data_IF_968359352207
#
_entry.id   IF_968359352207
#
_cell.length_a   1.000
_cell.length_b   1.000
_cell.length_c   1.000
_cell.angle_alpha   90.00
_cell.angle_beta   90.00
_cell.angle_gamma   90.00
#
_symmetry.space_group_name_H-M   'P 1'
#
loop_
_entity.id
_entity.type
_entity.pdbx_description
1 polymer ?
#
# COMPACT_ATOMS: atom_id res chain seq x y z
N UNK A 1 -16.15 -1.76 -14.68
CA UNK A 1 -16.49 -0.74 -14.96
C UNK A 1 -14.97 0.32 -15.03
N UNK A 2 -14.86 1.03 -16.14
CA UNK A 2 -13.22 1.82 -15.91
C UNK A 2 -13.87 2.80 -15.32
N UNK A 3 -12.29 3.15 -14.48
CA UNK A 3 -12.12 4.28 -13.54
C UNK A 3 -10.91 5.05 -14.59
N UNK A 4 -11.34 6.52 -14.31
CA UNK A 4 -10.97 7.60 -14.82
C UNK A 4 -10.56 8.40 -13.89
N UNK A 5 -9.06 9.13 -13.65
CA UNK A 5 -8.04 9.74 -12.84
C UNK A 5 -8.20 11.03 -13.57
N UNK A 6 -7.78 12.25 -13.44
CA UNK A 6 -7.64 13.24 -13.82
C UNK A 6 -6.88 14.38 -12.96
N UNK A 7 -5.68 14.76 -13.20
CA UNK A 7 -5.69 15.71 -12.28
C UNK A 7 -4.66 15.44 -10.90
N UNK A 8 -3.83 16.19 -10.41
CA UNK A 8 -3.61 16.02 -9.37
C UNK A 8 -4.44 16.84 -8.21
N UNK A 9 -4.93 15.96 -6.84
CA UNK A 9 -5.34 16.64 -5.99
C UNK A 9 -4.55 17.48 -5.11
N UNK A 10 -4.74 18.87 -4.64
CA UNK A 10 -3.80 19.54 -4.27
C UNK A 10 -2.82 20.00 -4.88
N UNK A 11 -2.53 19.51 -6.31
CA UNK A 11 -0.59 20.58 -6.89
C UNK A 11 -0.51 21.35 -6.19
N UNK A 12 0.46 21.85 -5.98
CA UNK A 12 0.93 23.14 -5.58
C UNK A 12 1.94 22.86 -7.12
N UNK A 13 2.17 24.56 -7.38
CA UNK A 13 2.72 25.06 -8.76
C UNK A 13 3.81 25.80 -8.44
N UNK A 14 4.53 25.69 -8.97
CA UNK A 14 6.03 26.67 -8.80
C UNK A 14 6.38 27.74 -10.15
N UNK A 15 5.74 28.45 -10.23
CA UNK A 15 5.82 29.81 -11.38
C UNK A 15 4.87 30.05 -12.42
N UNK A 16 4.44 30.49 -13.08
CA UNK A 16 3.48 31.27 -14.26
C UNK A 16 3.33 30.45 -15.58
N UNK A 17 4.36 29.61 -16.15
CA UNK A 17 4.43 28.93 -17.08
C UNK A 17 3.21 28.16 -17.92
N UNK A 18 2.90 27.42 -18.68
CA UNK A 18 2.06 26.59 -19.16
C UNK A 18 2.40 25.43 -18.40
N UNK A 19 1.10 24.51 -18.00
CA UNK A 19 0.97 23.13 -17.13
C UNK A 19 0.51 22.19 -17.37
N UNK A 20 1.02 21.68 -17.17
CA UNK A 20 0.76 19.63 -17.65
C UNK A 20 -0.25 19.36 -17.11
N UNK A 21 -0.97 18.22 -17.78
CA UNK A 21 -2.02 17.58 -16.94
C UNK A 21 -1.92 15.99 -17.28
N UNK A 22 -2.21 14.93 -16.81
CA UNK A 22 -2.39 13.60 -16.51
C UNK A 22 -3.75 13.23 -16.48
N UNK A 23 -4.39 12.45 -17.59
CA UNK A 23 -5.43 11.78 -17.06
C UNK A 23 -5.53 10.16 -17.54
N UNK A 24 -5.90 9.32 -16.47
CA UNK A 24 -5.65 8.02 -17.12
C UNK A 24 -7.06 7.20 -16.57
N UNK A 25 -7.20 6.22 -17.30
CA UNK A 25 -7.75 5.19 -17.06
C UNK A 25 -7.32 3.39 -17.06
N UNK A 26 -7.98 2.66 -16.23
CA UNK A 26 -7.73 1.82 -15.67
C UNK A 26 -9.06 0.79 -15.87
N UNK A 27 -9.07 -0.32 -16.70
CA UNK A 27 -9.93 -1.27 -16.48
C UNK A 27 -9.33 -2.82 -15.81
N UNK A 28 -10.20 -3.62 -15.39
CA UNK A 28 -9.66 -5.30 -15.16
C UNK A 28 -11.04 -6.15 -15.38
N UNK A 29 -9.80 -7.02 -15.94
CA UNK A 29 -11.26 -7.78 -16.52
C UNK A 29 -10.46 -9.37 -16.00
N UNK A 30 -11.48 -10.30 -15.64
CA UNK A 30 -11.21 -11.48 -15.11
C UNK A 30 -10.31 -12.46 -16.12
N UNK A 31 -10.23 -13.81 -15.91
CA UNK A 31 -10.15 -14.37 -17.11
C UNK A 31 -10.96 -15.21 -17.51
N UNK A 32 -12.12 -14.99 -17.71
CA UNK A 32 -13.39 -15.02 -18.06
C UNK A 32 -14.05 -14.33 -19.20
N UNK A 33 -12.63 -13.18 -19.04
CA UNK A 33 -13.10 -12.02 -19.63
C UNK A 33 -14.06 -11.19 -19.11
N UNK A 34 -14.77 -11.48 -18.48
CA UNK A 34 -15.74 -10.20 -17.47
C UNK A 34 -14.84 -9.09 -17.15
N UNK A 35 -15.53 -7.67 -17.11
CA UNK A 35 -15.22 -6.81 -16.71
C UNK A 35 -15.35 -6.67 -14.84
N UNK A 36 -14.47 -6.21 -14.20
CA UNK A 36 -14.55 -6.60 -12.76
C UNK A 36 -14.96 -4.88 -12.50
N UNK A 37 -16.34 -4.44 -12.01
CA UNK A 37 -16.26 -3.25 -11.08
C UNK A 37 -15.64 -2.64 -10.09
N UNK A 38 -14.79 -1.84 -9.67
CA UNK A 38 -14.50 -1.00 -8.28
C UNK A 38 -15.13 -1.13 -7.56
N UNK A 39 -15.00 -1.60 -6.11
CA UNK A 39 -16.02 -1.66 -4.99
C UNK A 39 -16.37 -0.53 -4.31
N UNK A 40 -15.36 0.54 -4.30
CA UNK A 40 -15.40 2.00 -4.15
C UNK A 40 -14.59 3.02 -4.49
N UNK A 41 -14.18 4.04 -4.32
CA UNK A 41 -12.87 4.98 -4.36
C UNK A 41 -13.30 6.07 -2.99
N UNK A 42 -11.87 6.19 -2.51
CA UNK A 42 -11.24 6.80 -1.60
C UNK A 42 -10.25 7.67 -1.82
N UNK A 43 -10.47 9.26 -1.51
CA UNK A 43 -9.78 10.29 -2.07
C UNK A 43 -9.15 10.08 -3.48
N UNK A 44 -10.00 10.01 -4.24
CA UNK A 44 -9.43 9.15 -5.59
C UNK A 44 -9.05 8.44 -6.41
N UNK A 45 -8.86 7.05 -5.77
CA UNK A 45 -7.90 5.80 -5.31
C UNK A 45 -9.45 4.89 -5.70
N UNK A 46 -9.54 4.63 -6.97
CA UNK A 46 -10.61 3.12 -7.15
C UNK A 46 -9.74 2.06 -6.10
N UNK A 47 -10.42 1.29 -5.61
CA UNK A 47 -10.72 0.24 -5.30
C UNK A 47 -10.99 -0.90 -5.47
N UNK A 48 -10.60 -2.40 -5.91
CA UNK A 48 -11.05 -3.36 -6.01
C UNK A 48 -10.80 -4.65 -5.19
N UNK A 49 -11.53 -4.95 -4.19
CA UNK A 49 -11.50 -5.73 -3.12
C UNK A 49 -11.06 -6.68 -3.07
N UNK A 50 -11.29 -7.57 -4.03
CA UNK A 50 -10.98 -9.26 -4.77
C UNK A 50 -11.43 -9.20 -6.21
N UNK A 51 -10.03 -9.69 -6.79
CA UNK A 51 -10.05 -9.97 -8.26
C UNK A 51 -9.38 -11.55 -8.11
N UNK A 52 -9.92 -12.15 -9.63
CA UNK A 52 -8.93 -13.63 -9.59
C UNK A 52 -7.89 -13.12 -9.69
N UNK A 53 -7.09 -14.36 -9.69
CA UNK A 53 -5.66 -14.44 -10.08
C UNK A 53 -5.84 -14.26 -11.86
N UNK A 54 -4.56 -14.26 -12.34
CA UNK A 54 -4.77 -13.90 -14.17
C UNK A 54 -5.25 -12.84 -14.70
N UNK A 55 -6.21 -12.55 -13.88
CA UNK A 55 -7.19 -10.75 -14.41
C UNK A 55 -6.00 -10.04 -15.29
N UNK A 56 -6.44 -9.60 -16.32
CA UNK A 56 -6.06 -8.35 -17.04
C UNK A 56 -6.39 -7.47 -16.84
N UNK A 57 -5.13 -6.12 -16.82
CA UNK A 57 -5.37 -4.97 -16.49
C UNK A 57 -4.78 -4.19 -17.83
N UNK A 58 -5.95 -3.36 -18.29
CA UNK A 58 -5.92 -2.73 -19.44
C UNK A 58 -5.86 -1.30 -18.89
N UNK A 59 -4.68 -0.03 -19.36
CA UNK A 59 -4.64 0.96 -19.14
C UNK A 59 -4.71 2.05 -20.58
N UNK A 60 -4.51 3.51 -20.08
CA UNK A 60 -4.88 4.26 -21.09
C UNK A 60 -4.36 5.39 -20.63
N UNK A 61 -3.39 6.01 -20.80
CA UNK A 61 -3.11 7.16 -20.81
C UNK A 61 -2.91 8.95 -21.43
N UNK A 62 -3.44 9.88 -21.14
CA UNK A 62 -3.65 10.81 -21.81
C UNK A 62 -2.69 12.15 -21.18
N UNK A 63 -2.04 12.83 -22.06
CA UNK A 63 -0.76 13.77 -21.64
C UNK A 63 -1.65 15.34 -22.24
N UNK A 64 -1.49 16.59 -21.54
CA UNK A 64 -1.59 17.45 -21.96
C UNK A 64 -0.72 18.63 -21.16
N UNK A 65 -0.87 19.74 -22.09
CA UNK A 65 -0.30 20.89 -21.44
C UNK A 65 -1.41 22.09 -21.75
N UNK A 66 -1.80 23.23 -20.84
CA UNK A 66 -2.76 23.72 -20.68
C UNK A 66 -4.37 23.20 -21.77
N UNK A 67 -4.68 22.08 -21.33
CA UNK A 67 -5.61 21.27 -22.18
C UNK A 67 -5.14 20.90 -23.46
N UNK A 68 -4.61 21.41 -24.49
CA UNK A 68 -4.02 20.81 -25.52
C UNK A 68 -3.24 19.54 -25.07
N UNK A 69 -3.98 18.64 -25.95
CA UNK A 69 -2.81 17.02 -26.21
C UNK A 69 -1.53 16.84 -26.66
N UNK A 70 -0.44 16.44 -26.27
CA UNK A 70 0.77 16.40 -26.51
C UNK A 70 1.25 14.88 -26.26
N UNK A 71 2.53 14.99 -27.20
CA UNK A 71 3.59 13.59 -26.83
C UNK A 71 4.34 13.87 -25.42
N UNK A 72 4.30 12.63 -24.83
CA UNK A 72 5.40 12.80 -23.82
C UNK A 72 5.54 11.72 -22.95
N UNK A 73 5.97 11.25 -21.95
CA UNK A 73 7.26 10.36 -21.33
C UNK A 73 5.99 9.86 -20.40
N UNK A 74 5.91 8.37 -19.59
CA UNK A 74 4.68 8.23 -18.54
C UNK A 74 5.90 6.77 -17.84
N UNK A 75 5.65 6.97 -16.68
CA UNK A 75 6.15 5.60 -15.71
C UNK A 75 4.88 4.71 -15.44
N UNK A 76 5.30 4.10 -15.62
CA UNK A 76 3.85 2.91 -15.23
C UNK A 76 4.99 2.06 -13.93
N UNK A 77 4.09 1.73 -13.22
CA UNK A 77 4.75 0.92 -12.38
C UNK A 77 3.34 -0.01 -11.43
N UNK A 78 3.93 -1.51 -11.19
CA UNK A 78 2.55 -2.48 -10.47
C UNK A 78 3.65 -2.86 -9.27
N UNK A 79 3.15 -2.49 -8.37
CA UNK A 79 3.45 -2.72 -6.99
C UNK A 79 2.67 -4.09 -6.65
N UNK A 80 3.30 -4.67 -5.16
CA UNK A 80 2.68 -5.72 -4.52
C UNK A 80 3.14 -5.53 -3.20
N UNK A 81 2.13 -5.54 -1.82
CA UNK A 81 2.70 -5.14 -0.96
C UNK A 81 2.10 -6.97 -0.32
N UNK A 82 4.06 -7.31 -0.24
CA UNK A 82 3.97 -8.58 0.43
C UNK A 82 3.79 -8.77 1.78
N UNK A 83 2.54 -9.05 2.21
CA UNK A 83 2.21 -9.62 3.49
C UNK A 83 2.39 -10.95 3.80
N UNK A 84 2.65 -11.62 2.84
CA UNK A 84 3.65 -13.08 3.43
C UNK A 84 5.25 -13.26 3.64
N UNK A 85 5.93 -11.68 3.09
CA UNK A 85 7.15 -11.45 3.37
C UNK A 85 6.67 -11.08 4.86
N UNK A 86 5.76 -10.17 5.17
CA UNK A 86 5.90 -9.48 6.86
C UNK A 86 5.18 -10.68 7.40
N UNK A 87 4.79 -11.18 7.64
CA UNK A 87 4.49 -12.60 7.92
C UNK A 87 5.58 -13.39 8.62
N UNK A 88 6.37 -13.35 7.48
CA UNK A 88 8.13 -14.21 7.92
C UNK A 88 9.14 -13.51 8.65
N UNK A 89 8.74 -12.04 8.43
CA UNK A 89 9.55 -11.38 9.27
C UNK A 89 8.79 -11.65 10.77
N UNK A 90 7.68 -11.65 10.90
CA UNK A 90 6.98 -11.69 12.33
C UNK A 90 7.06 -12.96 12.79
N UNK A 91 6.97 -14.22 11.89
CA UNK A 91 7.92 -15.07 12.43
C UNK A 91 8.89 -15.06 13.42
N UNK A 92 10.20 -14.44 12.59
CA UNK A 92 11.19 -14.63 12.97
C UNK A 92 11.71 -13.61 13.85
N UNK A 93 10.29 -12.78 14.14
CA UNK A 93 10.74 -11.45 15.44
C UNK A 93 10.15 -12.57 16.48
N UNK A 94 9.19 -13.45 16.49
CA UNK A 94 8.38 -13.73 17.63
C UNK A 94 9.58 -15.47 18.12
N UNK A 95 10.64 -15.79 17.02
CA UNK A 95 11.17 -16.35 17.37
C UNK A 95 12.37 -16.24 18.74
N UNK A 96 12.39 -14.43 18.92
CA UNK A 96 13.58 -13.96 19.73
C UNK A 96 13.28 -13.38 20.62
N UNK A 97 11.50 -13.98 21.00
CA UNK A 97 10.94 -12.93 22.01
C UNK A 97 10.48 -14.39 22.98
N UNK A 98 11.20 -14.22 24.39
CA UNK A 98 10.62 -14.58 25.66
C UNK A 98 8.83 -14.76 25.83
N UNK A 99 8.49 -15.91 26.55
CA UNK A 99 7.51 -15.87 27.03
C UNK A 99 6.23 -14.91 27.33
N UNK A 100 7.39 -13.92 28.58
CA UNK A 100 7.04 -13.29 28.89
C UNK A 100 7.16 -11.38 28.73
N UNK A 101 7.89 -11.41 27.42
CA UNK A 101 8.19 -10.18 26.60
C UNK A 101 6.64 -10.11 25.50
N UNK A 102 6.43 -11.59 24.90
CA UNK A 102 5.34 -11.77 24.08
C UNK A 102 4.06 -11.42 25.00
N UNK A 103 3.91 -11.64 26.04
CA UNK A 103 2.59 -11.62 26.85
C UNK A 103 2.82 -10.18 27.08
N UNK A 104 3.23 -9.51 27.59
CA UNK A 104 3.56 -7.85 27.45
C UNK A 104 2.97 -7.04 26.53
N UNK A 105 3.76 -7.48 25.21
CA UNK A 105 3.31 -6.98 23.96
C UNK A 105 1.98 -7.17 23.85
N UNK A 106 1.43 -8.37 24.03
CA UNK A 106 -0.18 -8.68 23.86
C UNK A 106 -1.23 -8.03 24.92
N UNK A 107 -0.48 -7.73 26.00
CA UNK A 107 -1.40 -7.08 27.29
C UNK A 107 -1.31 -5.52 26.80
N UNK A 108 -0.26 -5.11 26.44
CA UNK A 108 0.15 -3.30 26.28
C UNK A 108 0.39 -2.59 24.89
N UNK A 109 -0.40 -2.20 24.18
CA UNK A 109 0.05 -1.63 22.95
C UNK A 109 1.24 -0.86 22.58
N UNK A 110 1.32 -0.17 23.71
CA UNK A 110 3.09 0.69 24.34
C UNK A 110 3.54 -0.06 24.11
N UNK A 111 4.19 -1.58 24.90
CA UNK A 111 4.71 -2.42 24.94
C UNK A 111 5.21 -3.18 23.68
N UNK A 112 3.72 -3.57 22.56
CA UNK A 112 4.24 -3.82 21.95
C UNK A 112 5.21 -3.51 20.83
N UNK A 113 4.69 -1.90 20.49
CA UNK A 113 5.89 -1.12 19.84
C UNK A 113 7.10 -1.25 20.42
N UNK A 114 7.64 -0.96 21.51
CA UNK A 114 8.73 -0.93 22.16
C UNK A 114 9.39 -2.23 22.18
N UNK A 115 9.04 -3.33 21.87
CA UNK A 115 9.29 -4.60 21.92
C UNK A 115 9.85 -5.28 20.42
N UNK A 116 8.67 -4.91 19.64
CA UNK A 116 8.74 -5.27 18.16
C UNK A 116 9.53 -4.26 17.42
N UNK A 117 9.35 -3.29 17.32
CA UNK A 117 9.80 -2.10 16.54
C UNK A 117 11.53 -2.61 16.24
N UNK A 118 12.54 -2.00 17.50
CA UNK A 118 13.95 -2.90 17.35
C UNK A 118 14.29 -3.82 16.56
N UNK A 119 13.74 -5.17 16.88
CA UNK A 119 13.75 -6.22 16.29
C UNK A 119 13.04 -6.71 14.78
N UNK A 120 12.18 -5.67 14.28
CA UNK A 120 11.53 -5.38 13.05
C UNK A 120 12.99 -4.74 12.44
N UNK A 121 13.39 -3.56 12.84
CA UNK A 121 15.00 -2.76 12.28
C UNK A 121 15.61 -3.91 11.65
N UNK A 122 15.96 -4.78 12.64
CA UNK A 122 17.02 -5.61 12.90
C UNK A 122 17.14 -6.77 11.14
N UNK A 123 16.15 -7.14 10.88
CA UNK A 123 15.60 -8.30 10.15
C UNK A 123 14.83 -7.59 8.52
N UNK A 124 14.18 -6.10 8.99
CA UNK A 124 13.06 -5.51 7.87
C UNK A 124 14.18 -5.19 6.36
N UNK A 125 13.44 -5.77 5.59
CA UNK A 125 14.26 -5.46 4.02
C UNK A 125 12.84 -4.48 3.45
N UNK A 126 13.44 -3.20 3.61
CA UNK A 126 12.30 -2.63 2.76
C UNK A 126 11.28 -2.45 1.66
N UNK A 127 12.06 -3.06 0.56
CA UNK A 127 12.06 -3.31 -0.92
C UNK A 127 11.81 -4.77 -1.32
N UNK A 128 11.11 -5.74 -0.10
CA UNK A 128 10.58 -7.01 0.16
C UNK A 128 9.30 -6.30 0.66
N UNK A 129 8.83 -5.44 1.42
CA UNK A 129 7.34 -5.35 1.80
C UNK A 129 6.81 -4.69 0.68
N UNK A 130 7.53 -3.50 0.45
CA UNK A 130 6.77 -2.97 -1.60
C UNK A 130 7.47 -3.77 -2.55
N UNK A 131 7.18 -4.55 -3.00
CA UNK A 131 7.85 -5.40 -4.37
C UNK A 131 7.76 -4.72 -5.46
N UNK A 132 8.37 -4.40 -6.56
CA UNK A 132 7.83 -4.13 -7.89
C UNK A 132 8.44 -5.14 -8.52
N UNK A 133 6.63 -5.61 -8.98
CA UNK A 133 6.00 -6.51 -9.82
C UNK A 133 6.99 -6.40 -11.21
N UNK A 134 6.12 -5.34 -11.74
CA UNK A 134 6.25 -4.88 -12.52
C UNK A 134 6.32 -3.54 -13.04
N UNK A 135 7.37 -2.56 -14.39
CA UNK A 135 7.44 -1.44 -14.64
C UNK A 135 7.80 -1.13 -16.08
N UNK A 136 7.22 -0.30 -16.67
CA UNK A 136 7.48 0.38 -18.03
C UNK A 136 7.82 1.69 -17.77
N UNK A 137 8.37 2.14 -19.14
CA UNK A 137 8.23 3.45 -19.50
C UNK A 137 7.84 3.53 -21.03
N UNK A 138 6.59 4.61 -20.92
CA UNK A 138 6.42 4.51 -22.37
C UNK A 138 5.76 6.04 -22.59
N UNK A 139 6.01 6.45 -24.15
CA UNK A 139 5.46 7.72 -24.53
C UNK A 139 4.37 7.61 -25.24
N UNK A 140 3.30 8.57 -24.92
CA UNK A 140 2.37 8.61 -25.84
C UNK A 140 2.59 9.51 -26.82
N UNK A 141 1.52 8.94 -28.25
CA UNK A 141 1.36 9.86 -29.41
C UNK A 141 1.17 11.01 -29.82
N UNK A 142 0.72 11.35 -30.82
CA UNK A 142 1.44 12.91 -31.35
C UNK A 142 -0.44 13.47 -30.43
N UNK A 143 -1.39 12.62 -30.29
CA UNK A 143 -2.41 12.60 -30.05
C UNK A 143 -2.31 12.71 -28.63
N UNK A 144 -1.43 12.82 -27.74
CA UNK A 144 -1.31 12.62 -26.29
C UNK A 144 -1.29 11.66 -25.83
N UNK A 145 -1.67 10.28 -26.36
CA UNK A 145 -2.31 9.04 -25.85
C UNK A 145 -1.54 7.69 -25.88
N UNK A 146 -1.74 6.55 -24.87
CA UNK A 146 -1.10 5.51 -24.97
C UNK A 146 -1.65 4.70 -24.49
N UNK A 147 -1.95 3.28 -24.78
CA UNK A 147 -2.99 2.18 -24.20
C UNK A 147 -1.98 1.05 -24.15
N UNK A 148 -2.21 0.02 -23.06
CA UNK A 148 -2.09 -0.98 -23.05
C UNK A 148 -2.34 -1.90 -21.90
N UNK A 149 -2.10 -3.16 -21.81
CA UNK A 149 -2.73 -4.30 -20.97
C UNK A 149 -1.26 -4.99 -20.60
N UNK A 150 -1.67 -5.31 -19.24
CA UNK A 150 -0.87 -6.48 -18.83
C UNK A 150 -1.78 -7.32 -17.33
N UNK A 151 -1.54 -8.70 -18.06
CA UNK A 151 -2.05 -9.79 -17.83
C UNK A 151 -1.39 -10.04 -16.67
N UNK A 152 -1.85 -10.69 -15.10
CA UNK A 152 -1.30 -10.78 -13.83
C UNK A 152 -1.06 -12.49 -14.25
N UNK A 153 0.42 -12.43 -13.50
CA UNK A 153 1.11 -13.82 -13.49
C UNK A 153 0.75 -14.96 -12.72
N UNK A 154 0.78 -16.53 -13.02
CA UNK A 154 -0.15 -17.15 -11.63
C UNK A 154 1.09 -17.39 -10.38
N UNK A 155 2.20 -16.97 -11.43
CA UNK A 155 3.55 -16.98 -10.23
C UNK A 155 3.76 -15.43 -9.16
N UNK A 156 3.27 -14.69 -9.44
CA UNK A 156 3.04 -13.45 -8.92
C UNK A 156 2.62 -13.64 -7.05
N UNK A 157 3.24 -12.79 -6.21
CA UNK A 157 2.66 -12.72 -5.13
C UNK A 157 0.58 -12.68 -5.20
N UNK A 158 -0.11 -13.31 -4.10
CA UNK A 158 -0.87 -12.98 -3.75
C UNK A 158 -1.27 -11.87 -3.15
N UNK A 159 -2.57 -10.96 -3.44
CA UNK A 159 -2.90 -9.55 -2.10
C UNK A 159 -2.49 -8.57 -2.61
N UNK A 160 -2.44 -7.72 -2.15
CA UNK A 160 -2.42 -6.19 -2.35
C UNK A 160 -1.83 -5.37 -3.65
N UNK A 161 -2.34 -5.31 -4.60
CA UNK A 161 -1.95 -4.71 -5.83
C UNK A 161 -2.08 -3.18 -5.61
N UNK A 162 -0.61 -2.11 -6.10
CA UNK A 162 -0.89 -0.64 -6.65
C UNK A 162 -0.61 -0.58 -7.78
N UNK A 163 -1.16 -0.26 -8.92
CA UNK A 163 -1.24 0.02 -10.32
C UNK A 163 -0.95 1.36 -10.57
N UNK A 164 0.28 2.19 -10.69
CA UNK A 164 0.97 3.45 -10.58
C UNK A 164 1.02 3.56 -11.56
N UNK A 165 0.69 5.09 -12.15
CA UNK A 165 1.13 5.84 -13.57
C UNK A 165 1.28 6.99 -12.50
N UNK A 166 2.95 7.47 -13.35
CA UNK A 166 3.44 8.44 -12.86
C UNK A 166 3.78 9.74 -14.33
N UNK A 167 3.18 10.65 -13.89
CA UNK A 167 3.78 11.58 -14.86
C UNK A 167 4.35 13.24 -14.02
N UNK A 168 5.89 12.72 -14.57
CA UNK A 168 6.76 13.65 -13.94
C UNK A 168 8.32 13.29 -14.05
N UNK A 169 8.72 14.02 -14.13
CA UNK A 169 10.37 13.98 -14.16
C UNK A 169 11.39 15.38 -14.10
N UNK A 170 12.49 14.87 -13.89
CA UNK A 170 13.34 16.19 -14.03
C UNK A 170 15.07 15.45 -14.84
N UNK A 171 14.75 16.22 -15.98
CA UNK A 171 16.35 15.77 -16.94
C UNK A 171 17.55 16.09 -16.17
N UNK A 172 17.45 16.51 -15.22
CA UNK A 172 18.44 17.23 -14.43
C UNK A 172 19.08 16.33 -13.08
N UNK A 173 18.14 15.81 -12.83
CA UNK A 173 17.97 15.69 -11.36
C UNK A 173 17.40 13.65 -10.88
N UNK A 174 17.28 12.61 -12.22
CA UNK A 174 16.75 11.60 -11.72
C UNK A 174 18.13 10.88 -11.26
N UNK A 175 18.65 10.91 -9.84
CA UNK A 175 19.37 10.50 -8.53
C UNK A 175 18.79 10.43 -7.57
N UNK A 176 19.12 9.41 -6.79
CA UNK A 176 18.29 9.03 -5.49
C UNK A 176 19.20 9.75 -4.84
N UNK A 177 18.98 11.01 -3.63
CA UNK A 177 19.13 11.26 -2.37
C UNK A 177 18.71 9.69 -1.63
N UNK A 178 19.76 9.11 -1.28
CA UNK A 178 19.40 7.66 -0.77
C UNK A 178 18.44 8.07 0.93
N UNK A 179 19.60 9.45 1.34
CA UNK A 179 18.67 9.75 2.70
C UNK A 179 17.19 9.65 2.52
N UNK A 180 16.53 10.74 1.58
CA UNK A 180 15.64 10.72 1.77
C UNK A 180 14.30 9.60 1.57
N UNK A 181 14.84 8.27 0.74
CA UNK A 181 14.31 7.05 0.70
C UNK A 181 14.21 6.25 2.23
N UNK A 182 15.73 6.47 2.91
CA UNK A 182 15.36 6.34 4.66
C UNK A 182 15.21 6.73 5.31
N UNK A 183 14.51 8.25 4.98
CA UNK A 183 13.87 9.07 5.74
C UNK A 183 12.47 8.64 5.83
N UNK A 184 11.36 8.43 5.00
CA UNK A 184 10.20 8.16 4.10
C UNK A 184 10.71 6.53 5.11
N UNK A 185 11.26 5.93 4.91
CA UNK A 185 11.44 4.31 5.65
C UNK A 185 11.22 4.31 6.69
N UNK A 186 12.07 4.76 7.52
CA UNK A 186 12.08 5.04 9.27
C UNK A 186 10.75 5.28 9.45
N UNK A 187 10.57 6.90 9.05
CA UNK A 187 9.17 7.84 9.47
C UNK A 187 7.40 6.80 9.27
N UNK A 188 8.08 6.78 7.87
CA UNK A 188 6.52 6.76 7.20
C UNK A 188 6.07 4.95 7.08
N UNK A 189 7.09 4.04 7.25
CA UNK A 189 6.88 2.82 6.60
C UNK A 189 7.08 1.96 7.77
N UNK A 190 7.65 2.25 8.91
CA UNK A 190 8.49 1.47 9.95
C UNK A 190 6.69 1.37 10.80
N UNK A 191 6.47 2.42 11.51
CA UNK A 191 5.01 2.18 11.72
C UNK A 191 3.66 1.18 10.93
N UNK A 192 4.06 1.75 10.31
CA UNK A 192 3.04 0.25 9.49
C UNK A 192 3.06 -0.77 9.55
N UNK A 193 4.58 -0.81 9.11
CA UNK A 193 5.26 -2.25 9.15
C UNK A 193 4.45 -2.85 10.49
N UNK A 194 4.86 -1.94 11.33
CA UNK A 194 4.55 -2.61 12.93
C UNK A 194 3.12 -2.56 13.26
N UNK A 195 2.15 -2.40 12.77
CA UNK A 195 0.66 -2.45 12.50
C UNK A 195 0.62 -3.83 11.70
N UNK A 196 1.24 -3.79 11.44
CA UNK A 196 0.84 -5.28 9.55
C UNK A 196 1.75 -6.31 10.09
N UNK A 197 2.35 -6.55 11.75
CA UNK A 197 2.59 -7.14 12.04
C UNK A 197 1.61 -8.14 13.81
N UNK A 198 0.84 -7.07 13.99
CA UNK A 198 -0.44 -6.83 14.99
C UNK A 198 -1.45 -7.34 13.52
N UNK A 199 -1.63 -7.20 12.47
CA UNK A 199 -2.42 -7.66 11.78
C UNK A 199 -2.43 -9.26 11.65
N UNK A 200 -1.14 -9.73 11.32
CA UNK A 200 -0.71 -10.70 10.82
C UNK A 200 -1.25 -11.98 12.06
N UNK A 201 -0.42 -11.26 13.14
CA UNK A 201 -0.43 -11.84 14.76
C UNK A 201 -2.74 -12.33 14.74
N UNK A 202 -3.30 -11.06 14.74
CA UNK A 202 -4.66 -10.85 14.88
C UNK A 202 -5.46 -12.07 13.53
N UNK A 203 -4.64 -12.04 12.54
CA UNK A 203 -4.85 -12.47 10.81
C UNK A 203 -5.56 -14.44 11.19
N UNK A 204 -4.24 -14.92 12.32
CA UNK A 204 -4.00 -16.13 12.66
C UNK A 204 -5.00 -16.46 13.88
N UNK A 205 -4.99 -15.31 14.76
CA UNK A 205 -5.80 -15.67 15.96
C UNK A 205 -7.38 -15.92 15.52
N UNK A 206 -7.87 -15.31 14.64
CA UNK A 206 -9.09 -15.05 14.45
C UNK A 206 -9.88 -16.89 13.72
N UNK A 207 -9.31 -17.48 14.28
CA UNK A 207 -9.79 -19.17 14.27
C UNK A 207 -10.12 -19.31 12.66
N UNK A 208 -10.33 -18.77 11.56
CA UNK A 208 -10.18 -19.41 10.48
C UNK A 208 -9.72 -18.02 8.81
N UNK A 209 -9.65 -19.10 7.90
CA UNK A 209 -8.72 -18.28 6.50
C UNK A 209 -9.88 -17.50 6.40
N UNK A 210 -11.37 -17.62 6.23
CA UNK A 210 -12.46 -16.57 6.08
C UNK A 210 -12.32 -15.15 6.73
N UNK A 211 -11.99 -15.36 8.40
CA UNK A 211 -11.97 -14.09 9.29
C UNK A 211 -10.81 -13.76 8.95
N UNK A 212 -9.30 -14.17 8.50
CA UNK A 212 -8.09 -13.58 8.43
C UNK A 212 -8.32 -12.64 7.03
N UNK A 213 -8.61 -13.66 6.35
CA UNK A 213 -8.97 -12.99 4.84
C UNK A 213 -9.41 -11.13 4.99
N UNK A 214 -10.65 -11.33 5.96
CA UNK A 214 -11.58 -10.06 5.93
C UNK A 214 -10.47 -8.98 7.08
N UNK A 215 -9.75 -9.20 7.28
CA UNK A 215 -8.42 -8.23 8.28
C UNK A 215 -7.64 -7.43 7.39
N UNK A 216 -7.04 -8.57 6.45
CA UNK A 216 -6.12 -7.86 5.06
C UNK A 216 -6.64 -7.10 4.65
N UNK A 217 -7.73 -8.03 4.00
CA UNK A 217 -8.49 -7.09 2.79
C UNK A 217 -9.55 -5.98 2.98
N UNK A 218 -8.88 -5.14 4.17
CA UNK A 218 -10.00 -3.76 4.72
C UNK A 218 -9.75 -2.97 3.87
N UNK A 219 -11.17 -1.96 3.18
CA UNK A 219 -10.92 -1.24 2.60
C UNK A 219 -9.91 0.08 3.01
N UNK A 220 -9.96 0.17 4.39
CA UNK A 220 -9.03 1.32 4.85
C UNK A 220 -7.99 0.87 4.89
N UNK A 221 -7.57 -0.70 4.88
CA UNK A 221 -5.55 -0.96 5.43
C UNK A 221 -5.64 -1.05 3.55
N UNK A 222 -6.28 -0.99 2.59
CA UNK A 222 -5.65 -0.97 0.55
C UNK A 222 -6.10 0.00 0.82
N UNK A 223 -6.67 1.77 1.22
CA UNK A 223 -6.07 2.25 1.30
C UNK A 223 -4.78 3.32 1.64
N UNK A 224 -4.97 2.51 2.83
CA UNK A 224 -3.78 3.38 3.11
C UNK A 224 -2.24 2.86 2.54
N UNK A 225 -2.36 1.85 2.42
CA UNK A 225 -1.28 0.82 1.68
C UNK A 225 -1.01 1.68 0.02
N UNK A 226 -2.41 1.82 -0.59
CA UNK A 226 -2.11 2.78 -1.85
C UNK A 226 -1.13 4.20 -1.32
N UNK A 227 -2.02 4.84 -0.64
CA UNK A 227 -1.44 6.04 -0.06
C UNK A 227 0.08 6.33 0.09
N UNK A 228 0.36 5.00 0.90
CA UNK A 228 1.72 5.19 0.94
C UNK A 228 2.41 4.77 -0.40
N UNK A 229 2.18 3.87 -0.78
CA UNK A 229 2.80 3.10 -2.10
C UNK A 229 2.73 4.68 -3.32
N UNK A 230 1.95 5.74 -2.88
CA UNK A 230 1.84 7.02 -3.84
C UNK A 230 3.25 7.89 -3.28
N UNK A 231 3.06 8.07 -1.88
CA UNK A 231 3.81 8.83 -1.20
C UNK A 231 5.81 8.46 -1.60
N UNK A 232 5.51 7.08 -1.34
CA UNK A 232 7.05 6.42 -1.84
C UNK A 232 7.08 6.72 -3.29
N UNK A 233 6.30 6.41 -4.09
CA UNK A 233 6.94 6.92 -5.15
C UNK A 233 7.14 8.12 -5.52
N UNK A 234 6.42 8.99 -5.12
CA UNK A 234 6.61 10.47 -5.00
C UNK A 234 8.07 11.28 -4.52
N UNK A 235 8.54 10.23 -3.52
CA UNK A 235 9.93 10.27 -2.71
C UNK A 235 10.77 10.27 -3.95
N UNK A 236 10.50 8.68 -4.32
CA UNK A 236 11.59 7.98 -5.25
C UNK A 236 11.88 8.55 -6.82
N UNK A 237 10.73 9.24 -7.27
CA UNK A 237 10.95 10.13 -8.89
C UNK A 237 11.37 11.69 -8.21
N UNK A 238 11.58 12.18 -6.97
CA UNK A 238 12.21 13.50 -6.80
C UNK A 238 11.10 14.72 -7.20
N UNK A 239 12.15 15.73 -7.85
CA UNK A 239 11.50 16.82 -7.83
C UNK A 239 11.63 16.59 -9.42
N UNK A 240 10.30 17.13 -9.98
CA UNK A 240 9.20 16.74 -11.42
C UNK A 240 9.29 18.84 -11.81
N UNK A 241 9.77 19.06 -12.66
CA UNK A 241 10.03 20.36 -12.98
C UNK A 241 9.39 20.64 -14.49
N UNK A 242 9.79 20.62 -15.83
CA UNK A 242 9.26 20.45 -16.81
C UNK A 242 9.36 19.61 -17.78
N UNK A 243 8.12 19.17 -18.76
CA UNK A 243 7.53 17.99 -19.69
C UNK A 243 8.49 19.13 -20.82
N UNK A 244 8.60 18.04 -22.13
CA UNK A 244 9.37 18.14 -23.25
C UNK A 244 8.82 19.44 -23.65
N UNK A 245 7.78 19.76 -23.63
CA UNK A 245 7.36 21.00 -24.19
C UNK A 245 7.62 22.27 -23.40
N UNK A 246 8.44 22.61 -22.53
CA UNK A 246 8.72 23.41 -21.30
C UNK A 246 7.84 23.52 -20.74
N UNK A 247 6.69 22.90 -20.22
CA UNK A 247 5.18 22.91 -19.19
C UNK A 247 5.70 22.80 -18.05
N UNK A 248 5.12 23.28 -17.12
CA UNK A 248 5.73 22.93 -15.57
C UNK A 248 4.46 21.63 -15.35
N UNK A 249 5.28 20.92 -14.30
CA UNK A 249 4.42 19.96 -13.97
C UNK A 249 4.25 20.14 -12.10
N UNK A 250 3.45 19.91 -11.83
CA UNK A 250 3.22 19.70 -10.19
C UNK A 250 4.70 19.38 -9.61
N UNK A 251 4.62 20.17 -8.57
CA UNK A 251 5.48 19.15 -7.23
C UNK A 251 5.36 17.92 -6.97
N UNK A 252 6.55 17.23 -7.28
CA UNK A 252 6.40 15.71 -7.37
C UNK A 252 5.37 14.85 -8.28
N UNK A 253 5.27 15.76 -9.35
CA UNK A 253 4.54 15.22 -10.43
C UNK A 253 2.99 14.27 -10.87
N UNK A 254 2.36 13.80 -11.37
CA UNK A 254 1.27 13.51 -11.36
C UNK A 254 0.98 12.12 -10.79
N UNK A 255 0.38 11.81 -10.01
CA UNK A 255 0.85 9.88 -9.19
C UNK A 255 -0.49 9.05 -9.11
N UNK A 256 -1.15 8.78 -10.56
CA UNK A 256 -2.44 8.21 -10.18
C UNK A 256 -2.44 6.52 -9.84
N UNK A 257 -3.24 6.50 -8.84
CA UNK A 257 -2.98 4.89 -8.29
C UNK A 257 -4.38 4.57 -8.26
N UNK A 258 -4.34 2.91 -8.25
CA UNK A 258 -5.27 2.02 -8.85
C UNK A 258 -5.06 1.02 -8.05
N UNK A 259 -6.02 0.61 -6.78
CA UNK A 259 -5.41 -0.40 -5.80
C UNK A 259 -6.40 -1.54 -6.44
N UNK A 260 -6.11 -2.55 -5.65
CA UNK A 260 -6.67 -4.16 -5.99
C UNK A 260 -6.16 -5.15 -5.22
N UNK A 261 -6.70 -6.24 -5.08
CA UNK A 261 -6.72 -7.26 -4.30
C UNK A 261 -6.74 -8.21 -4.62
N UNK A 262 -6.15 -8.97 -4.86
CA UNK A 262 -5.78 -10.88 -5.56
C UNK A 262 -5.99 -11.75 -4.81
N UNK A 263 -6.79 -12.30 -5.00
CA UNK A 263 -7.68 -13.82 -4.28
C UNK A 263 -6.84 -13.33 -2.55
N UNK A 264 -7.54 -12.42 -1.97
CA UNK A 264 -7.36 -12.30 -0.50
C UNK A 264 -7.62 -13.41 0.24
N UNK A 265 -8.34 -14.75 0.79
CA UNK A 265 -8.86 -15.51 0.68
C UNK A 265 -7.20 -16.40 0.97
N UNK A 266 -6.57 -16.59 -0.16
CA UNK A 266 -5.74 -17.45 -0.65
C UNK A 266 -4.39 -16.82 -0.27
N UNK A 267 -4.46 -15.37 -0.22
CA UNK A 267 -3.27 -14.79 0.56
C UNK A 267 -3.45 -14.83 2.22
N UNK A 268 -4.53 -15.02 2.84
CA UNK A 268 -4.55 -15.44 4.27
C UNK A 268 -4.23 -16.71 4.25
N UNK A 269 -3.76 -17.73 4.01
CA UNK A 269 -4.10 -19.22 3.76
C UNK A 269 -2.18 -19.14 2.93
N UNK A 270 -1.66 -18.31 2.90
CA UNK A 270 -0.35 -18.27 2.67
C UNK A 270 0.56 -17.10 3.50
N UNK A 271 -0.58 -16.01 4.41
CA UNK A 271 0.30 -15.41 5.00
C UNK A 271 0.52 -16.44 6.52
N UNK A 272 -0.68 -17.54 6.56
CA UNK A 272 -0.74 -18.65 7.96
C UNK A 272 0.29 -19.42 7.96
N UNK A 273 0.60 -20.12 6.58
CA UNK A 273 1.33 -21.24 6.05
C UNK A 273 3.17 -20.27 6.29
N UNK A 274 2.77 -19.21 6.41
CA UNK A 274 4.82 -18.39 6.51
C UNK A 274 4.93 -18.65 7.87
N UNK A 275 4.38 -18.83 8.62
CA UNK A 275 4.49 -19.02 10.33
C UNK A 275 4.91 -20.48 10.68
N UNK A 276 5.88 -20.53 11.16
CA UNK A 276 6.16 -21.76 12.26
C UNK A 276 4.83 -22.41 13.03
N UNK A 277 5.00 -24.15 13.08
CA UNK A 277 3.82 -24.57 13.62
C UNK A 277 3.94 -23.76 15.49
N UNK A 278 4.92 -24.02 15.76
CA UNK A 278 5.22 -23.23 17.36
C UNK A 278 4.73 -21.91 17.77
N UNK A 279 4.93 -21.17 16.29
CA UNK A 279 4.30 -19.30 16.98
C UNK A 279 3.22 -19.48 16.15
N UNK A 280 2.39 -20.33 15.44
CA UNK A 280 1.22 -20.88 15.33
C UNK A 280 0.42 -20.94 16.94
N UNK A 281 0.98 -21.86 17.41
CA UNK A 281 0.12 -21.98 18.69
C UNK A 281 -0.05 -20.96 19.66
N UNK A 282 1.72 -20.23 19.95
CA UNK A 282 1.26 -19.09 20.50
C UNK A 282 0.69 -18.17 20.18
N UNK A 283 0.16 -17.67 18.91
CA UNK A 283 -0.92 -16.85 18.73
C UNK A 283 -2.23 -17.31 19.12
N UNK A 284 -2.40 -18.63 18.28
CA UNK A 284 -3.79 -19.37 18.86
C UNK A 284 -4.19 -19.02 20.14
N UNK A 285 -2.69 -19.40 21.57
CA UNK A 285 -2.80 -19.24 22.86
C UNK A 285 -3.31 -17.62 23.28
N UNK A 286 -2.71 -16.56 22.70
CA UNK A 286 -3.26 -15.42 22.80
C UNK A 286 -5.00 -15.04 22.45
N UNK A 287 -5.28 -15.51 21.41
CA UNK A 287 -6.55 -15.59 21.02
C UNK A 287 -7.57 -15.84 22.07
N UNK A 288 -6.97 -16.96 22.70
CA UNK A 288 -7.71 -17.60 24.18
C UNK A 288 -7.91 -16.52 25.17
N UNK A 289 -6.79 -15.69 25.45
CA UNK A 289 -6.72 -14.95 26.37
C UNK A 289 -7.58 -13.83 26.11
N UNK A 290 -7.35 -13.04 24.60
CA UNK A 290 -8.42 -11.94 24.53
C UNK A 290 -9.74 -12.29 24.20
N UNK A 291 -10.29 -13.14 23.10
CA UNK A 291 -11.61 -13.63 23.80
C UNK A 291 -11.96 -14.02 25.31
N UNK A 292 -11.45 -14.49 26.11
CA UNK A 292 -11.79 -14.14 27.41
C UNK A 292 -12.53 -13.12 28.21
N UNK A 293 -11.20 -12.06 27.41
CA UNK A 293 -11.26 -10.87 28.61
C UNK A 293 -11.87 -9.79 27.76
N UNK A 294 -12.11 -9.61 26.12
CA UNK A 294 -13.15 -9.28 25.29
C UNK A 294 -14.53 -9.78 24.49
N UNK A 295 -15.55 -9.59 25.03
CA UNK A 295 -16.76 -10.13 24.40
C UNK A 295 -17.10 -9.01 23.50
N UNK A 296 -16.50 -7.73 23.63
CA UNK A 296 -16.92 -6.14 23.26
C UNK A 296 -15.79 -6.05 21.94
N UNK A 297 -14.52 -6.36 21.98
CA UNK A 297 -13.90 -5.17 21.22
C UNK A 297 -13.25 -5.92 20.00
N UNK A 298 -13.35 -6.89 19.46
CA UNK A 298 -13.24 -7.51 18.35
C UNK A 298 -14.07 -7.42 17.25
N UNK A 299 -15.68 -7.05 17.45
CA UNK A 299 -16.41 -6.71 16.22
C UNK A 299 -15.77 -5.19 15.85
N UNK A 300 -15.47 -4.65 16.32
CA UNK A 300 -14.88 -2.95 16.71
C UNK A 300 -13.05 -3.41 15.57
N UNK A 301 -12.48 -4.37 15.65
CA UNK A 301 -10.98 -4.45 15.51
C UNK A 301 -11.06 -4.25 13.78
N UNK A 302 -12.29 -5.05 13.15
CA UNK A 302 -12.55 -5.15 11.78
C UNK A 302 -12.98 -3.65 11.65
N UNK A 303 -12.89 -3.09 12.31
CA UNK A 303 -13.62 -1.02 12.10
C UNK A 303 -12.85 -0.18 12.54
N UNK A 304 -11.82 -0.81 13.48
CA UNK A 304 -10.50 0.56 13.43
C UNK A 304 -9.92 1.05 12.86
N UNK A 305 -10.54 1.88 11.74
CA UNK A 305 -10.03 2.41 10.96
C UNK A 305 -8.93 3.13 11.14
N UNK A 306 -7.59 3.29 10.86
CA UNK A 306 -6.17 3.92 11.26
C UNK A 306 -6.54 5.69 12.15
N UNK A 307 -7.65 6.39 11.82
CA UNK A 307 -8.26 7.37 12.35
C UNK A 307 -8.59 6.87 13.88
N UNK A 308 -8.90 5.87 14.47
CA UNK A 308 -9.00 5.13 16.17
C UNK A 308 -8.01 5.21 16.50
N UNK A 309 -6.72 4.62 16.43
CA UNK A 309 -5.60 4.24 16.81
C UNK A 309 -5.04 5.85 16.59
N UNK A 310 -5.27 6.30 15.66
CA UNK A 310 -4.71 8.14 15.36
C UNK A 310 -5.34 8.90 16.58
N UNK A 311 -6.63 8.93 16.90
CA UNK A 311 -7.48 9.20 17.89
C UNK A 311 -7.25 8.83 19.30
N UNK A 312 -6.67 8.09 19.58
CA UNK A 312 -6.45 7.58 20.57
C UNK A 312 -4.79 7.97 21.04
N UNK A 313 -4.10 7.89 20.45
CA UNK A 313 -2.50 8.78 20.35
C UNK A 313 -2.54 10.12 20.53
N UNK A 314 -3.22 11.22 19.59
CA UNK A 314 -3.45 12.37 20.46
C UNK A 314 -4.32 12.66 21.09
N UNK A 315 -5.55 11.88 21.87
CA UNK A 315 -6.11 12.00 23.15
C UNK A 315 -5.08 11.51 24.11
N UNK A 316 -3.98 10.80 23.80
CA UNK A 316 -2.87 10.39 25.02
C UNK A 316 -1.73 11.74 24.97
N UNK A 317 -1.48 12.15 23.87
CA UNK A 317 -0.75 13.17 23.96
C UNK A 317 -1.02 14.49 24.48
N UNK A 318 -2.95 14.70 24.57
CA UNK A 318 -3.53 15.80 25.05
C UNK A 318 -3.51 16.05 26.43
N UNK A 319 -3.18 14.72 27.28
CA UNK A 319 -3.17 14.70 28.78
C UNK A 319 -2.07 14.77 29.47
N UNK A 320 -0.37 14.27 28.17
CA UNK A 320 0.40 14.77 29.00
C UNK A 320 0.93 16.16 29.07
N UNK A 321 0.18 17.25 28.37
CA UNK A 321 0.30 18.81 28.66
C UNK A 321 -0.14 19.26 29.30
N UNK A 322 -1.23 18.44 30.11
CA UNK A 322 -1.74 19.36 31.15
C UNK A 322 -1.81 18.93 32.69
N UNK A 323 -0.27 18.22 32.60
CA UNK A 323 -0.16 17.53 34.09
C UNK A 323 1.11 17.74 34.65
#
# INVERSE_FOLDING_TARGET
MAYTLSGQPGASWTGSACRTNLKTKLNITSPLGKKLNYNFVKEQIPIWESIPAESTIEWECLTMSDGKKQKDRINLTLQVFDMVYVAQVTDQVLDTLTAEQLQLAIDDVDAFTEIFQPKLEAVLVPQQVFKNIWSDTVQTDDSGVTKGSLTLQPQWPRGQYNFMVHYGYDAESEASDKDKAIEFWVKEMLPIVIELTAAVIATIASAGIAAGAIVIATAAMTYDMANLSSQYQQTRFGASKVNYEGCLFPAGGFNHTYSFTVEPEAEAADIQAALSPENMDVVSAVNSYIQLKGMGYFIGVASISIFTLLVLINKIKGRKRDG
#
